data_IF_290812128101
#
_entry.id   IF_290812128101
#
_cell.length_a   1.000
_cell.length_b   1.000
_cell.length_c   1.000
_cell.angle_alpha   90.00
_cell.angle_beta   90.00
_cell.angle_gamma   90.00
#
_symmetry.space_group_name_H-M   'P 1'
#
loop_
_entity.id
_entity.type
_entity.pdbx_description
1 polymer ?
2 non-polymer ?
3 non-polymer ?
4 water ?
#
# COMPACT_ATOMS: atom_id res chain seq x y z
N UNK A 14 16.50 -1.62 18.50
CA UNK A 14 15.72 -0.48 18.93
C UNK A 14 15.28 0.37 17.74
N UNK A 15 14.23 -0.08 17.05
CA UNK A 15 13.72 0.64 15.89
C UNK A 15 13.12 1.97 16.31
N UNK A 16 13.46 3.03 15.59
CA UNK A 16 12.98 4.37 15.86
C UNK A 16 11.93 4.72 14.80
N UNK A 17 10.67 4.90 15.17
CA UNK A 17 9.64 5.23 14.19
C UNK A 17 9.91 6.58 13.54
N UNK A 18 9.84 6.66 12.22
CA UNK A 18 10.05 7.94 11.53
C UNK A 18 8.94 8.92 11.89
N UNK A 19 9.12 10.21 11.59
CA UNK A 19 8.06 11.18 11.86
C UNK A 19 6.81 10.88 11.02
N UNK A 20 5.68 11.38 11.52
CA UNK A 20 4.39 11.11 10.88
C UNK A 20 4.22 11.95 9.61
N UNK A 21 3.68 11.33 8.58
CA UNK A 21 3.34 12.05 7.36
C UNK A 21 2.07 12.89 7.59
N UNK A 22 1.83 13.88 6.75
CA UNK A 22 0.64 14.73 6.95
C UNK A 22 -0.65 13.95 6.79
N UNK A 23 -1.63 14.29 7.62
CA UNK A 23 -2.96 13.71 7.58
C UNK A 23 -3.96 14.83 7.34
N UNK A 24 -4.82 14.66 6.34
CA UNK A 24 -5.81 15.66 5.98
C UNK A 24 -7.21 15.12 6.24
N UNK A 25 -8.07 15.96 6.81
CA UNK A 25 -9.47 15.64 7.08
C UNK A 25 -10.33 16.67 6.36
N UNK A 26 -10.52 16.50 5.05
CA UNK A 26 -11.23 17.52 4.28
C UNK A 26 -12.70 17.60 4.64
N UNK A 27 -13.23 18.82 4.64
CA UNK A 27 -14.66 19.02 4.80
C UNK A 27 -15.39 18.51 3.55
N UNK A 28 -16.73 18.54 3.62
CA UNK A 28 -17.51 18.09 2.48
C UNK A 28 -17.31 18.97 1.25
N UNK A 29 -16.93 20.23 1.46
CA UNK A 29 -16.68 21.12 0.32
C UNK A 29 -15.40 20.71 -0.41
N UNK A 30 -14.31 20.54 0.34
CA UNK A 30 -13.03 20.16 -0.28
C UNK A 30 -13.07 18.74 -0.83
N UNK A 31 -13.86 17.86 -0.22
CA UNK A 31 -13.95 16.47 -0.62
C UNK A 31 -14.73 16.26 -1.92
N UNK A 32 -15.23 17.33 -2.54
CA UNK A 32 -16.05 17.20 -3.73
C UNK A 32 -15.25 16.77 -4.96
N UNK A 33 -13.93 16.95 -4.94
CA UNK A 33 -13.10 16.63 -6.10
C UNK A 33 -11.71 16.19 -5.65
N UNK A 34 -11.29 14.96 -5.96
CA UNK A 34 -9.97 14.51 -5.50
C UNK A 34 -8.81 15.23 -6.17
N UNK A 35 -8.90 15.46 -7.48
CA UNK A 35 -7.78 16.09 -8.20
C UNK A 35 -7.59 17.54 -7.74
N UNK A 36 -8.70 18.25 -7.48
CA UNK A 36 -8.58 19.60 -6.95
C UNK A 36 -7.98 19.60 -5.54
N UNK A 37 -8.35 18.61 -4.72
CA UNK A 37 -7.88 18.56 -3.35
C UNK A 37 -6.40 18.20 -3.29
N UNK A 38 -5.96 17.23 -4.11
CA UNK A 38 -4.57 16.82 -4.10
C UNK A 38 -3.66 17.93 -4.60
N UNK A 39 -4.13 18.70 -5.58
CA UNK A 39 -3.33 19.81 -6.07
C UNK A 39 -3.15 20.92 -5.06
N UNK A 40 -4.11 21.10 -4.16
CA UNK A 40 -4.02 22.16 -3.16
C UNK A 40 -3.20 21.73 -1.95
N UNK A 41 -3.25 20.44 -1.58
CA UNK A 41 -2.39 19.93 -0.51
C UNK A 41 -0.99 19.61 -1.01
N UNK A 42 -0.76 19.72 -2.31
CA UNK A 42 0.54 19.35 -2.88
C UNK A 42 1.72 20.11 -2.29
N UNK A 43 1.66 21.45 -2.06
CA UNK A 43 2.84 22.15 -1.53
C UNK A 43 3.41 21.57 -0.25
N UNK A 44 2.60 20.84 0.51
CA UNK A 44 3.05 20.19 1.74
C UNK A 44 3.32 18.70 1.55
N UNK A 45 2.40 17.97 0.91
CA UNK A 45 2.52 16.52 0.82
C UNK A 45 3.67 16.10 -0.09
N UNK A 46 4.02 16.92 -1.08
CA UNK A 46 5.14 16.55 -1.95
C UNK A 46 6.48 16.66 -1.23
N UNK A 47 6.54 17.39 -0.12
CA UNK A 47 7.74 17.45 0.69
C UNK A 47 7.88 16.25 1.63
N UNK A 48 6.86 15.40 1.72
CA UNK A 48 6.90 14.19 2.53
C UNK A 48 6.74 12.92 1.72
N UNK A 49 6.44 13.01 0.43
CA UNK A 49 6.26 11.82 -0.40
C UNK A 49 4.90 11.18 -0.33
N UNK A 50 4.41 10.91 0.88
CA UNK A 50 3.10 10.32 1.07
C UNK A 50 2.26 11.24 1.95
N UNK A 51 0.95 11.04 1.91
CA UNK A 51 0.03 11.73 2.80
C UNK A 51 -1.21 10.87 2.98
N UNK A 52 -1.94 11.14 4.06
CA UNK A 52 -3.14 10.39 4.39
C UNK A 52 -4.35 11.31 4.35
N UNK A 53 -5.45 10.80 3.81
CA UNK A 53 -6.68 11.57 3.66
C UNK A 53 -7.81 10.80 4.31
N UNK A 54 -8.43 11.39 5.34
CA UNK A 54 -9.58 10.79 5.99
C UNK A 54 -10.86 11.40 5.42
N UNK A 55 -11.70 10.63 4.76
CA UNK A 55 -12.96 11.17 4.23
C UNK A 55 -13.87 11.62 5.36
N UNK A 56 -14.89 12.41 5.07
CA UNK A 56 -15.86 12.78 6.12
C UNK A 56 -16.49 11.54 6.74
N UNK A 57 -16.92 11.69 8.00
CA UNK A 57 -17.35 10.54 8.79
C UNK A 57 -18.51 9.80 8.13
N UNK A 58 -19.39 10.51 7.42
CA UNK A 58 -20.55 9.88 6.81
C UNK A 58 -20.21 9.15 5.52
N UNK A 59 -19.04 9.37 4.94
CA UNK A 59 -18.66 8.73 3.67
C UNK A 59 -18.17 7.33 3.96
N UNK A 60 -19.02 6.33 3.70
CA UNK A 60 -18.69 4.94 3.96
C UNK A 60 -19.15 4.10 2.78
N UNK A 61 -18.25 3.85 1.82
CA UNK A 61 -18.61 3.01 0.68
C UNK A 61 -18.73 1.55 1.09
N UNK A 62 -19.76 0.86 0.63
CA UNK A 62 -19.90 -0.56 0.96
C UNK A 62 -18.93 -1.42 0.17
N UNK A 63 -18.72 -2.63 0.66
CA UNK A 63 -17.82 -3.59 0.02
C UNK A 63 -18.58 -4.34 -1.07
N UNK A 64 -18.17 -4.17 -2.32
CA UNK A 64 -18.90 -4.69 -3.46
C UNK A 64 -18.21 -5.85 -4.15
N UNK A 65 -17.14 -6.39 -3.57
CA UNK A 65 -16.47 -7.54 -4.17
C UNK A 65 -17.35 -8.77 -4.07
N UNK A 66 -17.31 -9.59 -5.12
CA UNK A 66 -18.03 -10.87 -5.11
C UNK A 66 -17.38 -11.82 -4.11
N UNK A 67 -17.76 -11.69 -2.83
CA UNK A 67 -17.12 -12.46 -1.77
C UNK A 67 -17.36 -13.95 -1.94
N UNK A 68 -18.52 -14.33 -2.49
CA UNK A 68 -18.82 -15.76 -2.66
C UNK A 68 -17.85 -16.43 -3.61
N UNK A 69 -17.38 -15.72 -4.62
CA UNK A 69 -16.49 -16.26 -5.64
C UNK A 69 -15.03 -15.91 -5.42
N UNK A 70 -14.72 -15.07 -4.45
CA UNK A 70 -13.36 -14.54 -4.27
C UNK A 70 -12.43 -15.66 -3.82
N UNK A 71 -11.63 -16.18 -4.74
CA UNK A 71 -10.61 -17.17 -4.46
C UNK A 71 -9.30 -16.71 -5.08
N UNK A 72 -8.19 -17.01 -4.40
CA UNK A 72 -6.89 -16.56 -4.87
C UNK A 72 -5.80 -17.41 -4.23
N UNK A 73 -4.66 -17.49 -4.92
CA UNK A 73 -3.47 -18.13 -4.39
C UNK A 73 -2.46 -17.04 -4.02
N UNK A 74 -2.23 -16.78 -2.75
CA UNK A 74 -1.30 -15.71 -2.38
C UNK A 74 0.14 -16.10 -2.65
N UNK A 75 0.99 -15.08 -2.74
CA UNK A 75 2.42 -15.31 -2.92
C UNK A 75 3.11 -15.41 -1.57
N UNK A 76 4.20 -16.16 -1.54
CA UNK A 76 4.93 -16.44 -0.31
C UNK A 76 6.01 -15.38 -0.11
N UNK A 77 6.11 -14.86 1.11
CA UNK A 77 7.13 -13.87 1.45
C UNK A 77 7.92 -14.35 2.65
N UNK A 78 9.23 -14.54 2.47
CA UNK A 78 10.15 -14.80 3.56
C UNK A 78 10.78 -13.47 3.97
N UNK A 79 10.59 -13.08 5.23
CA UNK A 79 10.96 -11.73 5.65
C UNK A 79 12.47 -11.49 5.56
N UNK A 80 13.26 -12.52 5.86
CA UNK A 80 14.72 -12.38 5.91
C UNK A 80 15.42 -12.99 4.70
N UNK A 81 14.77 -12.96 3.52
CA UNK A 81 15.33 -13.65 2.37
C UNK A 81 16.62 -13.02 1.89
N UNK A 82 16.77 -11.70 2.03
CA UNK A 82 17.97 -11.04 1.54
C UNK A 82 19.11 -11.10 2.55
N UNK A 83 18.80 -11.03 3.85
CA UNK A 83 19.83 -11.20 4.86
C UNK A 83 20.38 -12.63 4.85
N UNK A 84 19.54 -13.61 4.48
CA UNK A 84 19.96 -15.00 4.40
C UNK A 84 20.86 -15.27 3.20
N UNK A 85 21.10 -14.29 2.34
CA UNK A 85 22.05 -14.47 1.25
C UNK A 85 23.47 -14.65 1.78
N UNK A 86 23.81 -13.96 2.86
CA UNK A 86 25.13 -14.05 3.45
C UNK A 86 25.07 -13.88 4.97
N UNK A 100 1.62 -23.56 -2.28
CA UNK A 100 0.79 -22.72 -1.43
C UNK A 100 -0.69 -23.06 -1.63
N UNK A 101 -1.49 -22.80 -0.60
CA UNK A 101 -2.90 -23.14 -0.62
C UNK A 101 -3.71 -22.04 -1.31
N UNK A 102 -4.75 -22.44 -2.02
CA UNK A 102 -5.73 -21.49 -2.51
C UNK A 102 -6.70 -21.14 -1.39
N UNK A 103 -6.96 -19.84 -1.22
CA UNK A 103 -7.80 -19.37 -0.14
C UNK A 103 -9.04 -18.67 -0.70
N UNK A 104 -10.08 -18.65 0.11
CA UNK A 104 -11.14 -17.66 -0.02
C UNK A 104 -10.82 -16.49 0.91
N UNK A 105 -11.62 -15.43 0.81
CA UNK A 105 -11.44 -14.31 1.73
C UNK A 105 -11.67 -14.75 3.17
N UNK A 106 -12.56 -15.70 3.40
CA UNK A 106 -12.81 -16.19 4.75
C UNK A 106 -11.66 -17.05 5.25
N UNK A 107 -11.23 -18.02 4.44
CA UNK A 107 -10.19 -18.94 4.88
C UNK A 107 -8.83 -18.25 5.01
N UNK A 108 -8.57 -17.24 4.19
CA UNK A 108 -7.32 -16.49 4.33
C UNK A 108 -7.32 -15.66 5.60
N UNK A 109 -8.46 -15.05 5.93
CA UNK A 109 -8.54 -14.27 7.15
C UNK A 109 -8.43 -15.11 8.40
N UNK A 110 -9.02 -16.32 8.37
CA UNK A 110 -8.87 -17.24 9.49
C UNK A 110 -7.41 -17.65 9.66
N UNK A 111 -6.71 -17.86 8.55
CA UNK A 111 -5.27 -18.15 8.62
C UNK A 111 -4.50 -16.93 9.11
N UNK A 112 -4.87 -15.73 8.63
CA UNK A 112 -4.16 -14.53 9.02
C UNK A 112 -4.35 -14.22 10.51
N UNK A 113 -5.58 -14.35 11.01
CA UNK A 113 -5.82 -14.07 12.42
C UNK A 113 -5.17 -15.10 13.32
N UNK A 114 -5.17 -16.38 12.91
CA UNK A 114 -4.53 -17.42 13.70
C UNK A 114 -3.02 -17.23 13.75
N UNK A 115 -2.42 -16.75 12.65
CA UNK A 115 -0.98 -16.53 12.64
C UNK A 115 -0.58 -15.42 13.60
N UNK A 116 -1.29 -14.28 13.54
CA UNK A 116 -0.92 -13.14 14.36
C UNK A 116 -1.20 -13.42 15.84
N UNK A 117 -2.37 -13.98 16.14
CA UNK A 117 -2.70 -14.26 17.55
C UNK A 117 -1.77 -15.29 18.16
N UNK A 118 -1.29 -16.25 17.37
CA UNK A 118 -0.31 -17.21 17.88
C UNK A 118 1.07 -16.58 18.03
N UNK A 119 1.45 -15.70 17.09
CA UNK A 119 2.79 -15.14 17.12
C UNK A 119 2.98 -14.21 18.32
N UNK A 120 2.00 -13.35 18.58
CA UNK A 120 2.08 -12.41 19.69
C UNK A 120 1.42 -12.92 20.96
N UNK A 121 0.78 -14.08 20.91
CA UNK A 121 0.16 -14.70 22.08
C UNK A 121 -0.87 -13.78 22.74
N UNK A 122 -1.70 -13.17 21.91
CA UNK A 122 -2.73 -12.26 22.36
C UNK A 122 -3.72 -12.04 21.23
N UNK A 123 -4.93 -11.56 21.52
CA UNK A 123 -5.89 -11.27 20.44
C UNK A 123 -5.30 -10.31 19.41
N UNK A 124 -5.76 -10.47 18.17
CA UNK A 124 -5.15 -9.74 17.06
C UNK A 124 -5.33 -8.24 17.21
N UNK A 125 -6.49 -7.81 17.71
CA UNK A 125 -6.78 -6.40 17.85
C UNK A 125 -6.09 -5.76 19.05
N UNK A 126 -5.42 -6.55 19.89
CA UNK A 126 -4.76 -6.04 21.08
C UNK A 126 -3.26 -5.84 20.89
N UNK A 127 -2.70 -6.22 19.74
CA UNK A 127 -1.28 -6.04 19.49
C UNK A 127 -1.05 -4.59 19.09
N UNK A 128 -0.22 -3.84 19.83
CA UNK A 128 0.03 -2.45 19.45
C UNK A 128 0.71 -2.35 18.09
N UNK A 129 0.36 -1.29 17.34
CA UNK A 129 0.94 -1.11 16.02
C UNK A 129 2.44 -0.86 16.10
N UNK A 130 2.92 -0.27 17.19
CA UNK A 130 4.36 -0.06 17.35
C UNK A 130 5.09 -1.38 17.60
N UNK A 131 4.42 -2.35 18.21
CA UNK A 131 5.05 -3.65 18.46
C UNK A 131 5.20 -4.44 17.17
N UNK A 132 4.15 -4.48 16.35
CA UNK A 132 4.24 -5.13 15.05
C UNK A 132 5.31 -4.48 14.19
N UNK A 133 5.43 -3.15 14.28
CA UNK A 133 6.43 -2.44 13.50
C UNK A 133 7.84 -2.78 13.95
N UNK A 134 8.08 -2.77 15.26
CA UNK A 134 9.41 -3.11 15.77
C UNK A 134 9.75 -4.56 15.51
N UNK A 135 8.76 -5.46 15.57
CA UNK A 135 9.02 -6.87 15.34
C UNK A 135 9.21 -7.18 13.86
N UNK A 136 8.53 -6.44 12.98
CA UNK A 136 8.71 -6.64 11.54
C UNK A 136 10.15 -6.37 11.13
N UNK A 137 10.69 -5.23 11.55
CA UNK A 137 12.04 -4.87 11.14
C UNK A 137 13.11 -5.68 11.84
N UNK A 138 12.80 -6.26 13.00
CA UNK A 138 13.75 -7.18 13.63
C UNK A 138 13.83 -8.49 12.86
N UNK A 139 12.69 -8.98 12.38
CA UNK A 139 12.66 -10.24 11.65
C UNK A 139 13.29 -10.12 10.27
N UNK A 140 13.18 -8.94 9.64
CA UNK A 140 13.74 -8.75 8.30
C UNK A 140 15.26 -8.94 8.33
N UNK A 141 15.90 -8.46 9.38
CA UNK A 141 17.35 -8.58 9.54
C UNK A 141 17.75 -9.73 10.44
N UNK A 142 16.81 -10.59 10.82
CA UNK A 142 17.11 -11.70 11.71
C UNK A 142 17.65 -12.89 10.92
N UNK A 143 18.79 -13.42 11.36
CA UNK A 143 19.36 -14.61 10.74
C UNK A 143 18.92 -15.88 11.45
N UNK A 144 18.37 -15.77 12.66
CA UNK A 144 18.01 -16.95 13.44
C UNK A 144 16.55 -17.35 13.27
N UNK A 145 15.65 -16.38 13.19
CA UNK A 145 14.22 -16.64 13.04
C UNK A 145 13.81 -16.45 11.58
N UNK A 146 13.16 -17.46 11.03
CA UNK A 146 12.74 -17.47 9.63
C UNK A 146 11.23 -17.46 9.56
N UNK A 147 10.64 -16.26 9.57
CA UNK A 147 9.19 -16.09 9.51
C UNK A 147 8.78 -16.00 8.06
N UNK A 148 7.75 -16.76 7.68
CA UNK A 148 7.24 -16.80 6.33
C UNK A 148 5.75 -16.47 6.36
N UNK A 149 5.35 -15.48 5.55
CA UNK A 149 3.97 -15.04 5.48
C UNK A 149 3.49 -15.11 4.03
N UNK A 150 2.22 -14.77 3.82
CA UNK A 150 1.60 -14.83 2.51
C UNK A 150 0.87 -13.53 2.23
N UNK A 151 0.79 -13.17 0.95
CA UNK A 151 0.22 -11.89 0.53
C UNK A 151 -0.62 -12.12 -0.72
N UNK A 152 -1.90 -11.74 -0.66
CA UNK A 152 -2.74 -11.75 -1.83
C UNK A 152 -2.53 -10.49 -2.66
N UNK A 153 -1.48 -10.50 -3.48
CA UNK A 153 -1.00 -9.29 -4.13
C UNK A 153 -1.36 -9.29 -5.61
N UNK A 154 -1.65 -8.08 -6.12
CA UNK A 154 -1.88 -7.84 -7.54
C UNK A 154 -3.05 -8.69 -8.07
N UNK A 155 -4.16 -8.65 -7.36
CA UNK A 155 -5.41 -9.25 -7.82
C UNK A 155 -6.18 -8.18 -8.59
N UNK A 156 -6.40 -8.42 -9.88
CA UNK A 156 -7.07 -7.43 -10.71
C UNK A 156 -8.52 -7.25 -10.27
N UNK A 157 -8.97 -6.00 -10.28
CA UNK A 157 -10.36 -5.70 -9.96
C UNK A 157 -11.34 -6.26 -10.98
N UNK A 158 -10.85 -6.69 -12.15
CA UNK A 158 -11.73 -7.29 -13.14
C UNK A 158 -12.09 -8.73 -12.83
N UNK A 159 -11.31 -9.40 -11.97
CA UNK A 159 -11.55 -10.82 -11.72
C UNK A 159 -12.80 -11.03 -10.86
N UNK A 160 -12.89 -10.33 -9.74
CA UNK A 160 -14.02 -10.50 -8.83
C UNK A 160 -14.75 -9.19 -8.55
N UNK A 161 -14.44 -8.12 -9.27
CA UNK A 161 -15.06 -6.84 -9.04
C UNK A 161 -14.22 -5.95 -8.13
N UNK A 162 -14.43 -4.65 -8.28
CA UNK A 162 -13.75 -3.69 -7.42
C UNK A 162 -14.36 -3.71 -6.03
N UNK A 163 -13.56 -3.26 -5.05
CA UNK A 163 -14.09 -3.08 -3.71
C UNK A 163 -15.16 -2.02 -3.64
N UNK A 164 -15.12 -1.05 -4.54
CA UNK A 164 -16.11 0.01 -4.68
C UNK A 164 -17.27 -0.45 -5.54
N UNK A 165 -18.45 0.15 -5.38
CA UNK A 165 -19.53 -0.10 -6.33
C UNK A 165 -19.20 0.52 -7.68
N UNK A 166 -19.48 -0.23 -8.75
CA UNK A 166 -19.21 0.21 -10.11
C UNK A 166 -20.46 -0.04 -10.94
N UNK A 167 -20.89 0.97 -11.70
CA UNK A 167 -22.06 0.85 -12.57
C UNK A 167 -21.70 0.09 -13.85
N UNK A 168 -21.25 -1.15 -13.66
CA UNK A 168 -20.85 -2.02 -14.76
C UNK A 168 -21.92 -3.02 -15.15
N UNK A 169 -23.08 -2.98 -14.49
CA UNK A 169 -24.18 -3.87 -14.83
C UNK A 169 -24.00 -5.31 -14.42
N UNK A 170 -22.86 -5.68 -13.84
CA UNK A 170 -22.59 -7.04 -13.43
C UNK A 170 -22.90 -7.30 -11.96
N UNK A 171 -23.21 -6.25 -11.19
CA UNK A 171 -23.52 -6.41 -9.78
C UNK A 171 -24.59 -5.40 -9.39
N UNK A 172 -25.44 -5.79 -8.45
CA UNK A 172 -26.56 -4.94 -8.04
C UNK A 172 -26.05 -3.79 -7.18
N UNK A 173 -26.38 -2.56 -7.61
CA UNK A 173 -26.05 -1.36 -6.86
C UNK A 173 -27.36 -0.79 -6.29
N UNK A 174 -27.43 -0.70 -4.98
CA UNK A 174 -28.61 -0.19 -4.31
C UNK A 174 -28.66 1.33 -4.41
N UNK A 175 -29.85 1.93 -4.22
CA UNK A 175 -29.93 3.40 -4.28
C UNK A 175 -29.01 4.10 -3.30
N UNK A 176 -28.81 3.52 -2.11
CA UNK A 176 -27.91 4.14 -1.14
C UNK A 176 -26.45 4.03 -1.55
N UNK A 177 -26.12 3.15 -2.48
CA UNK A 177 -24.74 2.94 -2.91
C UNK A 177 -24.39 3.68 -4.20
N UNK A 178 -25.38 4.29 -4.87
CA UNK A 178 -25.11 4.90 -6.17
C UNK A 178 -24.20 6.11 -6.06
N UNK A 179 -24.26 6.83 -4.94
CA UNK A 179 -23.38 7.99 -4.77
C UNK A 179 -21.92 7.55 -4.70
N UNK A 180 -21.66 6.32 -4.26
CA UNK A 180 -20.29 5.82 -4.20
C UNK A 180 -19.85 5.27 -5.56
N UNK A 181 -20.78 4.74 -6.35
CA UNK A 181 -20.43 4.29 -7.70
C UNK A 181 -20.08 5.47 -8.60
N UNK A 182 -20.60 6.65 -8.31
CA UNK A 182 -20.34 7.86 -9.08
C UNK A 182 -19.37 8.81 -8.40
N UNK A 183 -18.83 8.43 -7.24
CA UNK A 183 -17.94 9.32 -6.50
C UNK A 183 -16.61 9.48 -7.22
N UNK A 184 -16.06 10.69 -7.16
CA UNK A 184 -14.72 10.91 -7.68
C UNK A 184 -13.65 10.21 -6.89
N UNK A 185 -13.90 9.91 -5.61
CA UNK A 185 -12.95 9.17 -4.79
C UNK A 185 -13.06 7.67 -4.99
N UNK A 186 -14.08 7.20 -5.71
CA UNK A 186 -14.08 5.84 -6.21
C UNK A 186 -12.89 5.64 -7.13
N UNK A 187 -12.00 4.72 -6.76
CA UNK A 187 -10.74 4.55 -7.50
C UNK A 187 -10.97 4.14 -8.94
N UNK A 188 -12.14 3.62 -9.29
CA UNK A 188 -12.47 3.32 -10.68
C UNK A 188 -12.78 4.57 -11.49
N UNK A 189 -13.01 5.71 -10.83
CA UNK A 189 -13.34 6.95 -11.51
C UNK A 189 -12.17 7.94 -11.53
N UNK A 190 -10.97 7.50 -11.15
CA UNK A 190 -9.81 8.36 -11.22
C UNK A 190 -9.28 8.41 -12.66
N UNK A 191 -8.82 9.57 -13.11
CA UNK A 191 -8.27 9.67 -14.47
C UNK A 191 -6.95 8.94 -14.57
N UNK A 192 -6.85 8.04 -15.56
CA UNK A 192 -5.67 7.18 -15.71
C UNK A 192 -4.95 7.40 -17.04
N UNK A 193 -5.56 8.07 -18.00
CA UNK A 193 -4.95 8.26 -19.31
C UNK A 193 -3.91 9.38 -19.25
N UNK A 194 -2.69 9.07 -19.65
CA UNK A 194 -1.62 10.06 -19.70
C UNK A 194 -1.57 10.71 -21.09
N UNK A 195 -1.33 12.01 -21.11
CA UNK A 195 -1.27 12.74 -22.37
C UNK A 195 0.00 12.37 -23.14
N UNK A 196 -0.15 12.20 -24.45
CA UNK A 196 0.97 11.84 -25.31
C UNK A 196 0.55 11.99 -26.76
N UNK A 197 1.54 12.14 -27.63
CA UNK A 197 1.28 12.08 -29.07
C UNK A 197 0.99 10.66 -29.50
N UNK A 198 1.53 9.66 -28.78
CA UNK A 198 1.28 8.27 -29.11
C UNK A 198 -0.19 7.89 -28.89
N UNK A 199 -0.84 8.49 -27.89
CA UNK A 199 -2.24 8.19 -27.63
C UNK A 199 -3.14 8.65 -28.77
N UNK A 200 -2.80 9.77 -29.41
CA UNK A 200 -3.53 10.23 -30.58
C UNK A 200 -3.08 9.58 -31.87
N UNK A 201 -1.88 8.98 -31.88
CA UNK A 201 -1.42 8.23 -33.04
C UNK A 201 -1.77 6.75 -32.94
N UNK A 202 -2.28 6.30 -31.80
CA UNK A 202 -2.67 4.91 -31.60
C UNK A 202 -4.02 4.64 -32.26
N UNK A 203 -4.25 3.37 -32.60
CA UNK A 203 -5.53 2.94 -33.13
C UNK A 203 -6.00 1.68 -32.41
N UNK A 209 -6.06 1.74 -17.53
CA UNK A 209 -5.68 0.94 -16.37
C UNK A 209 -6.85 0.75 -15.42
N UNK A 210 -6.77 -0.27 -14.58
CA UNK A 210 -7.80 -0.56 -13.59
C UNK A 210 -7.15 -0.72 -12.23
N UNK A 211 -7.91 -0.50 -11.16
CA UNK A 211 -7.34 -0.69 -9.82
C UNK A 211 -6.99 -2.15 -9.55
N UNK A 212 -5.99 -2.34 -8.69
CA UNK A 212 -5.57 -3.65 -8.24
C UNK A 212 -5.92 -3.84 -6.77
N UNK A 213 -6.07 -5.10 -6.38
CA UNK A 213 -6.49 -5.45 -5.02
C UNK A 213 -5.35 -6.14 -4.28
N UNK A 214 -5.31 -5.91 -2.96
CA UNK A 214 -4.25 -6.45 -2.12
C UNK A 214 -4.87 -6.95 -0.83
N UNK A 215 -4.85 -8.27 -0.63
CA UNK A 215 -5.35 -8.90 0.58
C UNK A 215 -4.14 -9.19 1.47
N UNK A 216 -4.03 -8.46 2.57
CA UNK A 216 -2.85 -8.58 3.41
C UNK A 216 -3.04 -9.33 4.70
N UNK A 217 -1.94 -9.77 5.29
CA UNK A 217 -1.90 -10.36 6.63
C UNK A 217 -0.76 -9.71 7.39
N UNK A 218 -0.62 -10.09 8.66
CA UNK A 218 0.45 -9.56 9.49
C UNK A 218 1.81 -9.89 8.89
N UNK A 219 2.65 -8.86 8.75
CA UNK A 219 4.03 -8.88 8.29
C UNK A 219 4.16 -8.95 6.76
N UNK A 220 3.07 -9.16 6.01
CA UNK A 220 3.14 -9.06 4.56
C UNK A 220 3.49 -7.64 4.17
N UNK A 221 4.35 -7.49 3.16
CA UNK A 221 4.98 -6.19 2.94
C UNK A 221 5.22 -5.95 1.45
N UNK A 222 5.54 -4.70 1.14
CA UNK A 222 6.03 -4.28 -0.17
C UNK A 222 7.25 -3.40 0.04
N UNK A 223 8.28 -3.61 -0.77
CA UNK A 223 9.57 -2.97 -0.54
C UNK A 223 9.63 -1.61 -1.24
N UNK A 224 10.77 -0.95 -1.09
CA UNK A 224 10.95 0.41 -1.61
C UNK A 224 10.89 0.42 -3.13
N UNK A 225 10.02 1.27 -3.67
CA UNK A 225 9.86 1.36 -5.12
C UNK A 225 9.15 2.67 -5.45
N UNK A 226 9.20 3.04 -6.73
CA UNK A 226 8.40 4.13 -7.27
C UNK A 226 7.49 3.55 -8.34
N UNK A 227 6.40 4.26 -8.60
CA UNK A 227 5.45 3.82 -9.60
C UNK A 227 6.01 4.02 -11.01
N UNK A 228 5.46 3.25 -11.94
CA UNK A 228 5.89 3.35 -13.33
C UNK A 228 5.60 4.75 -13.87
N UNK A 229 6.57 5.29 -14.61
CA UNK A 229 6.47 6.63 -15.20
C UNK A 229 6.32 7.72 -14.14
N UNK A 230 6.83 7.46 -12.94
CA UNK A 230 6.78 8.41 -11.82
C UNK A 230 5.34 8.87 -11.55
N UNK A 231 4.40 7.94 -11.68
CA UNK A 231 2.99 8.28 -11.61
C UNK A 231 2.53 8.47 -10.17
N UNK A 232 1.46 9.24 -10.01
CA UNK A 232 0.72 9.26 -8.75
C UNK A 232 0.13 7.89 -8.47
N UNK A 233 -0.24 7.68 -7.20
CA UNK A 233 -0.98 6.48 -6.83
C UNK A 233 -1.81 6.81 -5.60
N UNK A 234 -3.05 6.32 -5.60
CA UNK A 234 -3.96 6.47 -4.48
C UNK A 234 -4.35 5.07 -4.01
N UNK A 235 -4.38 4.88 -2.69
CA UNK A 235 -4.64 3.58 -2.08
C UNK A 235 -5.74 3.71 -1.05
N UNK A 236 -6.71 2.80 -1.09
CA UNK A 236 -7.85 2.81 -0.17
C UNK A 236 -7.89 1.49 0.57
N UNK A 237 -7.99 1.55 1.90
CA UNK A 237 -8.13 0.37 2.74
C UNK A 237 -9.61 0.18 3.01
N UNK A 238 -10.21 -0.80 2.33
CA UNK A 238 -11.66 -1.02 2.44
C UNK A 238 -12.05 -1.43 3.85
N UNK A 239 -11.38 -2.43 4.41
CA UNK A 239 -11.65 -2.88 5.77
C UNK A 239 -10.41 -3.56 6.32
N UNK A 240 -10.45 -3.83 7.61
CA UNK A 240 -9.45 -4.67 8.22
C UNK A 240 -8.44 -3.91 9.07
N UNK A 241 -7.30 -4.58 9.28
CA UNK A 241 -6.27 -4.03 10.17
C UNK A 241 -5.39 -3.02 9.44
N UNK A 242 -4.75 -2.11 10.16
CA UNK A 242 -4.05 -1.00 9.49
C UNK A 242 -2.93 -1.47 8.59
N UNK A 243 -2.59 -0.63 7.63
CA UNK A 243 -1.44 -0.82 6.75
C UNK A 243 -0.43 0.30 7.05
N UNK A 244 0.78 -0.10 7.42
CA UNK A 244 1.82 0.86 7.78
C UNK A 244 2.61 1.26 6.54
N UNK A 245 2.86 2.56 6.39
CA UNK A 245 3.53 3.10 5.22
C UNK A 245 4.83 3.81 5.63
N UNK A 246 5.78 3.85 4.69
CA UNK A 246 6.96 4.68 4.80
C UNK A 246 7.13 5.41 3.48
N UNK A 247 7.39 6.71 3.56
CA UNK A 247 7.48 7.53 2.36
C UNK A 247 8.69 8.43 2.35
N UNK A 248 9.26 8.61 1.16
CA UNK A 248 10.40 9.50 0.96
C UNK A 248 10.03 10.52 -0.11
N UNK A 249 10.20 11.81 0.15
CA UNK A 249 9.84 12.82 -0.86
C UNK A 249 10.70 12.68 -2.10
N UNK A 250 10.15 13.17 -3.22
CA UNK A 250 10.82 13.03 -4.51
C UNK A 250 12.14 13.80 -4.58
N UNK A 251 12.30 14.85 -3.78
CA UNK A 251 13.55 15.61 -3.80
C UNK A 251 14.71 14.84 -3.19
N UNK A 252 14.44 13.70 -2.54
CA UNK A 252 15.48 12.85 -2.00
C UNK A 252 15.54 11.49 -2.69
N UNK A 253 14.99 11.40 -3.91
CA UNK A 253 14.94 10.13 -4.62
C UNK A 253 16.34 9.65 -5.00
N UNK A 254 17.16 10.54 -5.55
CA UNK A 254 18.52 10.15 -5.94
C UNK A 254 19.37 9.80 -4.73
N UNK A 255 19.14 10.46 -3.60
CA UNK A 255 19.89 10.13 -2.39
C UNK A 255 19.52 8.73 -1.88
N UNK A 256 18.24 8.37 -1.96
CA UNK A 256 17.81 7.03 -1.58
C UNK A 256 18.40 5.99 -2.51
N UNK A 257 18.34 6.24 -3.83
CA UNK A 257 18.91 5.29 -4.79
C UNK A 257 20.40 5.12 -4.59
N UNK A 258 21.10 6.18 -4.17
CA UNK A 258 22.52 6.08 -3.89
C UNK A 258 22.77 5.25 -2.62
N UNK A 259 21.98 5.49 -1.57
CA UNK A 259 22.09 4.70 -0.35
C UNK A 259 21.77 3.24 -0.62
N UNK A 260 20.76 2.99 -1.47
CA UNK A 260 20.43 1.62 -1.84
C UNK A 260 21.61 0.93 -2.50
N UNK A 261 22.20 1.55 -3.52
CA UNK A 261 23.32 0.94 -4.22
C UNK A 261 24.50 0.67 -3.30
N UNK A 262 24.69 1.52 -2.29
CA UNK A 262 25.81 1.33 -1.38
C UNK A 262 25.57 0.18 -0.41
N UNK A 263 24.31 -0.05 -0.01
CA UNK A 263 24.00 -1.03 1.01
C UNK A 263 23.34 -2.30 0.49
N UNK A 264 22.71 -2.26 -0.68
CA UNK A 264 22.08 -3.45 -1.23
C UNK A 264 23.14 -4.50 -1.58
N UNK A 265 22.74 -5.77 -1.67
CA UNK A 265 23.70 -6.81 -2.04
C UNK A 265 24.36 -6.52 -3.38
N UNK A 266 25.66 -6.86 -3.47
CA UNK A 266 26.42 -6.55 -4.67
C UNK A 266 25.94 -7.34 -5.87
N UNK A 267 25.36 -8.52 -5.66
CA UNK A 267 24.85 -9.32 -6.77
C UNK A 267 23.68 -8.65 -7.48
N UNK A 268 22.99 -7.73 -6.81
CA UNK A 268 21.87 -7.00 -7.40
C UNK A 268 22.24 -5.56 -7.72
N UNK A 269 23.51 -5.18 -7.59
CA UNK A 269 23.92 -3.81 -7.79
C UNK A 269 23.77 -3.37 -9.24
N UNK A 270 23.97 -4.30 -10.18
CA UNK A 270 23.93 -3.99 -11.60
C UNK A 270 22.54 -4.15 -12.22
N UNK A 271 21.54 -4.50 -11.43
CA UNK A 271 20.23 -4.75 -11.99
C UNK A 271 19.48 -3.45 -12.26
N UNK A 272 18.66 -3.42 -13.32
CA UNK A 272 17.85 -2.24 -13.58
C UNK A 272 16.85 -1.99 -12.47
N UNK A 273 16.32 -0.76 -12.45
CA UNK A 273 15.39 -0.37 -11.38
C UNK A 273 14.15 -1.25 -11.39
N UNK A 274 13.61 -1.56 -12.57
CA UNK A 274 12.37 -2.35 -12.65
C UNK A 274 12.53 -3.73 -12.01
N UNK A 275 13.76 -4.25 -11.97
CA UNK A 275 14.03 -5.54 -11.35
C UNK A 275 14.58 -5.40 -9.94
N UNK A 276 15.46 -4.41 -9.71
CA UNK A 276 16.01 -4.23 -8.36
C UNK A 276 14.92 -3.88 -7.36
N UNK A 277 13.91 -3.10 -7.81
CA UNK A 277 12.81 -2.73 -6.93
C UNK A 277 12.08 -3.93 -6.34
N UNK A 278 12.25 -5.12 -6.92
CA UNK A 278 11.62 -6.31 -6.37
C UNK A 278 12.32 -6.80 -5.13
N UNK A 279 13.56 -6.37 -4.88
CA UNK A 279 14.33 -6.84 -3.74
C UNK A 279 15.04 -5.67 -3.07
N UNK A 280 14.33 -4.56 -2.86
CA UNK A 280 14.90 -3.42 -2.18
C UNK A 280 14.22 -3.18 -0.83
N UNK A 281 14.27 -4.17 0.05
CA UNK A 281 13.77 -3.99 1.41
C UNK A 281 14.89 -3.43 2.27
N UNK A 282 14.60 -2.39 3.04
CA UNK A 282 15.62 -1.71 3.81
C UNK A 282 14.98 -1.04 5.02
N UNK A 283 15.65 -1.15 6.17
CA UNK A 283 15.16 -0.53 7.38
C UNK A 283 15.14 0.99 7.20
N UNK A 284 14.03 1.66 7.53
CA UNK A 284 14.00 3.12 7.37
C UNK A 284 15.03 3.84 8.22
N UNK A 285 15.41 3.28 9.37
CA UNK A 285 16.44 3.92 10.19
C UNK A 285 17.79 3.93 9.50
N UNK A 286 18.06 2.95 8.64
CA UNK A 286 19.30 2.94 7.88
C UNK A 286 19.30 4.07 6.87
N UNK A 287 18.16 4.32 6.23
CA UNK A 287 18.05 5.46 5.32
C UNK A 287 18.17 6.78 6.07
N UNK A 288 17.50 6.90 7.22
CA UNK A 288 17.56 8.13 7.99
C UNK A 288 18.97 8.39 8.51
N UNK A 289 19.69 7.34 8.88
CA UNK A 289 21.07 7.52 9.35
C UNK A 289 21.96 8.05 8.23
N UNK A 290 21.61 7.77 6.97
CA UNK A 290 22.35 8.30 5.83
C UNK A 290 21.75 9.60 5.30
N UNK A 291 20.90 10.26 6.08
CA UNK A 291 20.39 11.56 5.71
C UNK A 291 19.22 11.56 4.74
N UNK A 292 18.48 10.46 4.65
CA UNK A 292 17.31 10.37 3.78
C UNK A 292 16.08 10.63 4.62
N UNK A 293 15.29 11.67 4.32
CA UNK A 293 14.09 11.93 5.13
C UNK A 293 13.01 10.89 4.85
N UNK A 294 12.52 10.26 5.92
CA UNK A 294 11.50 9.22 5.83
C UNK A 294 10.33 9.61 6.71
N UNK A 295 9.12 9.43 6.20
CA UNK A 295 7.90 9.68 6.94
C UNK A 295 7.04 8.42 6.97
N UNK A 296 6.34 8.22 8.07
CA UNK A 296 5.53 7.03 8.28
C UNK A 296 4.07 7.41 8.51
N UNK A 297 3.21 6.40 8.44
CA UNK A 297 1.79 6.55 8.80
C UNK A 297 1.17 5.18 8.94
N UNK A 298 0.09 5.12 9.69
CA UNK A 298 -0.74 3.92 9.83
C UNK A 298 -2.07 4.21 9.14
N UNK A 299 -2.24 3.64 7.95
CA UNK A 299 -3.48 3.79 7.19
C UNK A 299 -4.52 2.84 7.77
N UNK A 300 -5.57 3.40 8.38
CA UNK A 300 -6.63 2.60 8.95
C UNK A 300 -7.74 2.37 7.93
N UNK A 301 -8.72 1.55 8.32
CA UNK A 301 -9.81 1.20 7.42
C UNK A 301 -10.62 2.44 7.05
N UNK A 302 -10.87 2.60 5.76
CA UNK A 302 -11.62 3.75 5.27
C UNK A 302 -10.80 5.00 5.07
N UNK A 303 -9.48 4.88 4.99
CA UNK A 303 -8.59 6.03 4.84
C UNK A 303 -7.80 5.90 3.54
N UNK A 304 -7.54 7.04 2.90
CA UNK A 304 -6.77 7.09 1.67
C UNK A 304 -5.32 7.43 1.96
N UNK A 305 -4.43 6.85 1.16
CA UNK A 305 -3.01 7.23 1.12
C UNK A 305 -2.67 7.60 -0.31
N UNK A 306 -2.00 8.74 -0.48
CA UNK A 306 -1.61 9.23 -1.80
C UNK A 306 -0.09 9.27 -1.85
N UNK A 307 0.47 8.67 -2.90
CA UNK A 307 1.90 8.73 -3.18
C UNK A 307 2.14 9.67 -4.35
N UNK A 308 3.02 10.63 -4.17
CA UNK A 308 3.28 11.67 -5.15
C UNK A 308 4.32 11.20 -6.15
N UNK A 309 4.48 11.92 -7.27
CA UNK A 309 5.42 11.46 -8.31
C UNK A 309 6.84 11.24 -7.78
N UNK A 310 7.39 10.08 -8.13
CA UNK A 310 8.76 9.71 -7.78
C UNK A 310 8.98 9.68 -6.26
N UNK A 311 7.92 9.41 -5.50
CA UNK A 311 8.01 9.25 -4.06
C UNK A 311 8.26 7.78 -3.75
N UNK A 312 9.48 7.45 -3.35
CA UNK A 312 9.77 6.08 -2.94
C UNK A 312 8.98 5.73 -1.69
N UNK A 313 8.34 4.57 -1.70
CA UNK A 313 7.51 4.17 -0.57
C UNK A 313 7.60 2.67 -0.35
N UNK A 314 7.37 2.27 0.90
CA UNK A 314 7.35 0.88 1.29
C UNK A 314 6.43 0.74 2.50
N UNK A 315 6.21 -0.50 2.92
CA UNK A 315 5.37 -0.70 4.09
C UNK A 315 5.02 -2.16 4.27
N UNK A 316 4.15 -2.39 5.26
CA UNK A 316 3.72 -3.72 5.64
C UNK A 316 2.35 -3.62 6.29
N UNK A 317 1.67 -4.77 6.37
CA UNK A 317 0.33 -4.83 6.93
C UNK A 317 0.39 -5.25 8.40
N UNK A 318 -0.43 -4.60 9.22
CA UNK A 318 -0.56 -4.96 10.63
C UNK A 318 -1.36 -6.23 10.84
N UNK A 319 -2.10 -6.69 9.83
CA UNK A 319 -2.91 -7.89 9.98
C UNK A 319 -3.78 -8.09 8.75
N UNK A 320 -4.87 -8.83 8.96
CA UNK A 320 -5.79 -9.15 7.89
C UNK A 320 -6.53 -7.89 7.43
N UNK A 321 -6.35 -7.52 6.16
CA UNK A 321 -7.00 -6.34 5.61
C UNK A 321 -7.21 -6.52 4.12
N UNK A 322 -7.79 -5.49 3.49
CA UNK A 322 -8.13 -5.52 2.07
C UNK A 322 -7.94 -4.11 1.53
N UNK A 323 -7.02 -3.96 0.58
CA UNK A 323 -6.70 -2.65 0.03
C UNK A 323 -6.89 -2.64 -1.48
N UNK A 324 -7.12 -1.44 -2.01
CA UNK A 324 -7.29 -1.22 -3.44
C UNK A 324 -6.48 0.00 -3.85
N UNK A 325 -5.76 -0.10 -4.96
CA UNK A 325 -4.86 0.96 -5.39
C UNK A 325 -4.91 1.11 -6.90
N UNK A 326 -4.67 2.34 -7.37
CA UNK A 326 -4.65 2.63 -8.80
C UNK A 326 -3.70 3.80 -9.03
N UNK A 327 -3.10 3.82 -10.21
CA UNK A 327 -2.26 4.93 -10.63
C UNK A 327 -3.11 5.95 -11.40
N UNK A 328 -2.92 7.22 -11.09
CA UNK A 328 -3.68 8.28 -11.73
C UNK A 328 -2.75 9.41 -12.12
N UNK A 329 -3.28 10.33 -12.92
CA UNK A 329 -2.51 11.47 -13.40
C UNK A 329 -3.42 12.67 -13.66
X LIG B 1 5.29 -7.27 -3.45
X LIG B 1 6.83 -5.41 -4.16
X LIG B 1 7.44 -3.21 -5.08
X LIG B 1 3.87 -6.82 -5.92
X LIG B 1 3.70 -2.76 -6.51
X LIG B 1 5.05 -3.06 -8.61
X LIG B 1 5.39 -1.25 -10.10
X LIG B 1 -0.46 -2.59 -1.13
X LIG B 1 0.14 -1.78 -2.27
X LIG B 1 1.67 -1.85 -2.26
X LIG B 1 2.70 -2.34 -4.50
X LIG B 1 2.62 -3.70 -4.24
X LIG B 1 3.12 -4.57 -5.21
X LIG B 1 2.86 -6.46 -3.65
X LIG B 1 4.11 -6.58 -2.77
X LIG B 1 7.40 -4.53 -5.26
X LIG B 1 5.38 -6.61 -5.85
X LIG B 1 4.30 -2.22 -7.79
X LIG B 1 5.60 -2.58 -9.78
X LIG B 1 4.63 -0.46 -9.24
X LIG B 1 2.20 -1.38 -3.54
X LIG B 1 3.05 -6.01 -5.02
X LIG B 1 5.84 -6.43 -4.49
X LIG B 1 3.63 -4.06 -6.32
X LIG B 1 4.12 -0.96 -8.14
X LIG B 1 3.24 -1.90 -5.62
X LIG B 1 0.10 -3.66 -0.76
X LIG B 1 -1.51 -2.19 -0.56
X LIG B 1 7.19 -5.28 -3.04
X LIG C 1 3.46 0.29 -6.23
#
# INVERSE_FOLDING_TARGET
HNMAGVGPGGYAAEFVPPPECPVFEPSWEEFTDPLSFIGRIRPLAEKTGICKIRPPKDWQPPFACEVKSFRFTPRVQRLNELEAMTRVRPREAFGFEQAVREYTLQSFGEMADNFKSDYFNMPVHMVPTELVEKEFWRLVSSIEEDVIVEYGADISSKDFGSGFPVKDGRRKILPEEEEYALSGWNLNNMPVLEQSVLAHINVDISGMKVPWLYVGMCFSSFCWHIEDHWSYSINYLHWGEPKTWYGVPSHAAEQLEEVMRELAPELFESQPDLLHQLVTIMNPNVLMEHGVPVYRTNQCAGEFVVTFPRAYHSGFNQGYNFAEAVNFCT
H6G C13 C15 C17 C20 C22 C24 C26 C02 C04 C05 C07 C08 C09 C11 C12 C16 C19 C23 C25 C27 N06 N10 N14 N21 N28 N29 O01 O03 O18
MN MN
#
